data_IF_948078760494
#
_entry.id   IF_948078760494
#
_cell.length_a   1.000
_cell.length_b   1.000
_cell.length_c   1.000
_cell.angle_alpha   90.00
_cell.angle_beta   90.00
_cell.angle_gamma   90.00
#
_symmetry.space_group_name_H-M   'P 1'
#
loop_
_entity.id
_entity.type
_entity.pdbx_description
1 polymer ?
#
# COMPACT_ATOMS: atom_id res chain seq x y z
N UNK A 1 27.35 -75.15 -5.46
CA UNK A 1 26.54 -75.47 -6.95
C UNK A 1 24.86 -75.08 -7.55
N UNK A 2 24.69 -74.38 -6.90
CA UNK A 2 23.25 -74.32 -7.17
C UNK A 2 22.83 -72.21 -7.09
N UNK A 3 23.90 -71.82 -6.59
CA UNK A 3 23.94 -70.50 -6.52
C UNK A 3 24.00 -69.57 -7.71
N UNK A 4 24.58 -70.50 -9.12
CA UNK A 4 25.33 -69.66 -10.43
C UNK A 4 24.00 -69.77 -11.24
N UNK A 5 23.18 -70.50 -11.08
CA UNK A 5 22.20 -70.62 -12.20
C UNK A 5 20.70 -70.20 -11.62
N UNK A 6 20.30 -69.31 -10.16
CA UNK A 6 19.57 -68.86 -10.45
C UNK A 6 19.80 -66.93 -10.97
N UNK A 7 20.98 -66.49 -10.91
CA UNK A 7 20.82 -65.19 -11.47
C UNK A 7 20.95 -65.59 -12.59
N UNK A 8 20.97 -66.56 -13.43
CA UNK A 8 21.03 -66.39 -15.18
C UNK A 8 19.85 -66.23 -15.40
N UNK A 9 18.60 -66.99 -14.65
CA UNK A 9 17.44 -66.70 -15.38
C UNK A 9 16.43 -65.16 -14.98
N UNK A 10 17.23 -64.71 -13.91
CA UNK A 10 16.63 -63.25 -13.94
C UNK A 10 16.83 -62.77 -15.12
N UNK A 11 18.16 -62.45 -15.56
CA UNK A 11 18.87 -61.80 -15.98
C UNK A 11 17.97 -61.74 -17.57
N UNK A 12 17.87 -63.09 -18.31
CA UNK A 12 17.05 -63.52 -19.38
C UNK A 12 15.73 -62.79 -18.77
N UNK A 13 14.91 -63.11 -18.14
CA UNK A 13 13.38 -62.63 -17.69
C UNK A 13 13.53 -61.18 -17.70
N UNK A 14 14.36 -60.69 -17.21
CA UNK A 14 14.60 -58.83 -17.65
C UNK A 14 14.70 -58.34 -18.83
N UNK A 15 16.10 -59.32 -19.61
CA UNK A 15 16.08 -58.90 -21.63
C UNK A 15 14.33 -59.31 -22.15
N UNK A 16 13.96 -60.28 -21.69
CA UNK A 16 12.69 -60.71 -22.23
C UNK A 16 11.65 -59.41 -22.14
N UNK A 17 11.73 -59.00 -20.79
CA UNK A 17 10.52 -57.96 -20.87
C UNK A 17 10.98 -56.64 -21.09
N UNK A 18 12.78 -56.38 -21.44
CA UNK A 18 12.26 -55.21 -22.38
C UNK A 18 12.82 -55.22 -23.41
N UNK A 19 12.99 -56.35 -23.99
CA UNK A 19 12.24 -56.80 -25.33
C UNK A 19 10.35 -56.32 -25.91
N UNK A 20 10.11 -57.08 -25.24
CA UNK A 20 8.56 -56.87 -24.72
C UNK A 20 8.12 -55.40 -24.83
N UNK A 21 8.72 -54.74 -23.75
CA UNK A 21 8.48 -53.27 -23.87
C UNK A 21 9.09 -52.35 -24.79
N UNK A 22 10.42 -52.41 -25.47
CA UNK A 22 11.05 -51.69 -26.09
C UNK A 22 10.95 -52.30 -27.66
N UNK A 23 10.86 -53.84 -27.89
CA UNK A 23 10.57 -54.02 -29.68
C UNK A 23 9.05 -54.30 -30.35
N UNK A 24 8.42 -53.93 -29.75
CA UNK A 24 6.98 -54.32 -29.84
C UNK A 24 6.65 -52.79 -30.96
N UNK A 25 6.69 -52.85 -32.62
CA UNK A 25 6.63 -51.91 -33.42
C UNK A 25 4.88 -51.63 -32.56
N UNK A 26 3.93 -50.56 -32.63
CA UNK A 26 2.61 -49.87 -32.87
C UNK A 26 1.87 -50.62 -33.68
N UNK A 27 1.26 -51.99 -33.97
CA UNK A 27 0.24 -52.30 -34.87
C UNK A 27 -0.89 -52.43 -33.65
N UNK A 28 -1.88 -51.70 -33.68
CA UNK A 28 -3.29 -51.43 -33.31
C UNK A 28 -3.53 -50.22 -34.35
N UNK A 29 -3.26 -49.91 -35.54
CA UNK A 29 -4.20 -49.36 -36.80
C UNK A 29 -4.97 -50.75 -37.33
N UNK A 30 -6.19 -49.95 -37.17
CA UNK A 30 -7.84 -50.66 -38.36
C UNK A 30 -8.35 -51.54 -37.77
N UNK A 31 -9.50 -51.32 -37.13
CA UNK A 31 -10.70 -51.73 -37.11
C UNK A 31 -12.00 -51.18 -37.75
N UNK A 32 -11.75 -49.56 -38.32
CA UNK A 32 -12.51 -48.71 -38.99
C UNK A 32 -11.47 -47.87 -40.04
N UNK A 33 -10.96 -48.80 -41.44
CA UNK A 33 -11.14 -48.13 -42.29
C UNK A 33 -11.60 -48.65 -43.25
N UNK A 34 -12.49 -48.99 -43.42
CA UNK A 34 -13.06 -48.93 -45.01
C UNK A 34 -13.04 -47.96 -46.32
N UNK A 35 -11.74 -48.51 -46.51
CA UNK A 35 -11.48 -48.03 -47.61
C UNK A 35 -12.55 -46.71 -48.35
N UNK A 36 -12.30 -45.97 -49.09
CA UNK A 36 -12.57 -45.22 -50.66
C UNK A 36 -11.27 -44.44 -50.99
N UNK A 37 -9.82 -45.54 -51.44
CA UNK A 37 -9.14 -44.99 -52.34
C UNK A 37 -9.50 -45.25 -53.73
N UNK A 38 -9.91 -44.51 -54.08
CA UNK A 38 -10.60 -43.93 -55.90
C UNK A 38 -8.87 -43.36 -56.22
N UNK A 39 -7.95 -44.52 -56.73
CA UNK A 39 -7.13 -43.90 -57.85
C UNK A 39 -7.57 -44.29 -59.32
N UNK A 40 -7.61 -43.17 -59.62
CA UNK A 40 -7.89 -42.99 -61.40
C UNK A 40 -7.81 -41.47 -61.80
N UNK A 41 -6.29 -41.42 -62.49
CA UNK A 41 -6.46 -40.45 -63.36
C UNK A 41 -7.41 -40.15 -64.69
N UNK A 42 -7.44 -38.81 -64.31
CA UNK A 42 -7.66 -38.18 -66.16
C UNK A 42 -9.02 -38.71 -66.32
N UNK A 43 -10.56 -37.94 -65.85
CA UNK A 43 -11.48 -37.37 -66.76
C UNK A 43 -12.36 -36.81 -66.17
N UNK A 44 -12.94 -36.09 -67.12
CA UNK A 44 -13.88 -34.71 -66.51
C UNK A 44 -15.25 -34.57 -65.33
N UNK A 45 -15.29 -33.40 -64.74
CA UNK A 45 -15.46 -33.56 -63.14
C UNK A 45 -17.08 -33.92 -63.98
N UNK A 46 -17.83 -34.82 -63.27
CA UNK A 46 -18.88 -35.45 -63.44
C UNK A 46 -19.59 -34.34 -62.18
N UNK A 47 -20.56 -33.61 -62.92
CA UNK A 47 -20.68 -32.56 -61.58
C UNK A 47 -21.96 -33.33 -60.29
N UNK A 48 -21.41 -33.65 -59.13
CA UNK A 48 -22.06 -33.66 -58.45
C UNK A 48 -23.63 -33.25 -58.28
N UNK A 49 -24.49 -33.98 -58.26
CA UNK A 49 -26.14 -32.70 -58.02
C UNK A 49 -26.16 -32.21 -56.57
N UNK A 50 -26.35 -30.89 -56.99
CA UNK A 50 -26.68 -29.79 -55.99
C UNK A 50 -27.19 -30.78 -54.64
N UNK A 51 -26.69 -30.49 -53.65
CA UNK A 51 -27.22 -30.97 -52.20
C UNK A 51 -28.68 -30.03 -52.38
N UNK A 52 -29.58 -30.12 -53.18
CA UNK A 52 -30.67 -29.29 -52.70
C UNK A 52 -31.62 -30.71 -51.47
N UNK A 53 -31.73 -29.99 -50.81
CA UNK A 53 -33.51 -30.55 -50.00
C UNK A 53 -33.52 -31.62 -49.62
N UNK A 54 -32.30 -32.30 -48.87
CA UNK A 54 -32.79 -33.40 -48.21
C UNK A 54 -33.54 -33.64 -46.81
N UNK A 55 -33.83 -32.24 -46.96
CA UNK A 55 -34.98 -31.75 -45.73
C UNK A 55 -36.70 -31.79 -46.24
N UNK A 56 -36.86 -32.63 -46.94
CA UNK A 56 -38.34 -32.72 -47.18
C UNK A 56 -38.61 -33.79 -47.75
N UNK A 57 -39.22 -35.05 -46.95
CA UNK A 57 -39.79 -36.31 -47.49
C UNK A 57 -39.68 -37.27 -46.83
N UNK A 58 -40.56 -37.95 -47.40
CA UNK A 58 -41.01 -39.31 -46.28
C UNK A 58 -39.93 -40.64 -45.49
N UNK A 59 -38.95 -39.58 -45.99
CA UNK A 59 -37.15 -40.63 -45.31
C UNK A 59 -36.84 -39.24 -45.14
N UNK A 60 -37.44 -38.82 -44.59
CA UNK A 60 -36.34 -37.69 -43.52
C UNK A 60 -35.73 -38.09 -42.52
N UNK A 61 -34.30 -38.13 -42.60
CA UNK A 61 -33.54 -38.64 -41.11
C UNK A 61 -33.38 -37.70 -40.18
N UNK A 62 -34.70 -37.01 -39.83
CA UNK A 62 -34.71 -36.72 -38.35
C UNK A 62 -33.57 -37.10 -37.28
N UNK A 63 -32.00 -36.27 -37.15
CA UNK A 63 -31.32 -36.67 -36.38
C UNK A 63 -31.40 -36.07 -34.89
N UNK A 64 -32.09 -36.14 -34.30
CA UNK A 64 -32.58 -35.16 -33.11
C UNK A 64 -31.12 -35.06 -32.09
N UNK A 65 -30.21 -35.87 -32.24
CA UNK A 65 -28.95 -35.81 -31.08
C UNK A 65 -27.98 -35.26 -32.11
N UNK A 66 -27.81 -34.66 -33.34
CA UNK A 66 -26.84 -33.72 -34.43
C UNK A 66 -27.55 -32.07 -34.57
N UNK A 67 -28.17 -32.11 -33.45
CA UNK A 67 -28.13 -30.72 -32.77
C UNK A 67 -27.36 -29.59 -32.51
N UNK A 68 -26.85 -28.76 -32.66
CA UNK A 68 -25.28 -27.98 -32.40
C UNK A 68 -26.61 -27.10 -31.30
N UNK A 69 -25.66 -27.15 -29.99
CA UNK A 69 -25.74 -26.58 -28.86
C UNK A 69 -24.93 -26.20 -27.71
N UNK A 70 -25.29 -25.16 -27.60
CA UNK A 70 -24.30 -24.42 -26.73
C UNK A 70 -24.02 -25.36 -25.53
N UNK A 71 -22.33 -25.24 -25.25
CA UNK A 71 -21.55 -25.25 -24.33
C UNK A 71 -22.09 -25.20 -22.68
N UNK A 72 -21.65 -26.53 -21.52
CA UNK A 72 -22.43 -26.21 -20.64
C UNK A 72 -21.15 -25.47 -19.98
N UNK A 73 -20.85 -23.90 -20.01
CA UNK A 73 -19.61 -23.13 -19.17
C UNK A 73 -20.17 -23.03 -17.20
N UNK A 74 -21.16 -23.43 -16.79
CA UNK A 74 -21.31 -22.98 -15.52
C UNK A 74 -20.28 -23.60 -14.84
N UNK A 75 -19.37 -24.74 -14.74
CA UNK A 75 -18.54 -25.18 -14.19
C UNK A 75 -16.93 -24.88 -14.82
N UNK A 76 -17.21 -24.42 -15.72
CA UNK A 76 -15.70 -23.84 -16.40
C UNK A 76 -15.42 -22.39 -16.22
N UNK A 77 -16.46 -21.45 -16.19
CA UNK A 77 -15.80 -20.05 -16.21
C UNK A 77 -15.85 -19.51 -14.67
N UNK A 78 -14.76 -18.85 -14.18
CA UNK A 78 -14.73 -18.69 -12.84
C UNK A 78 -14.45 -16.97 -13.30
N UNK A 79 -15.37 -16.40 -12.44
CA UNK A 79 -15.33 -15.02 -12.41
C UNK A 79 -14.27 -14.60 -11.31
N UNK A 80 -13.26 -13.85 -11.01
CA UNK A 80 -12.34 -13.60 -10.60
C UNK A 80 -12.48 -12.75 -9.88
N UNK A 81 -13.51 -11.34 -10.33
CA UNK A 81 -13.30 -10.49 -9.46
C UNK A 81 -13.43 -9.15 -10.49
N UNK A 82 -13.36 -8.01 -10.17
CA UNK A 82 -13.49 -6.42 -10.76
C UNK A 82 -12.78 -5.86 -10.66
N UNK A 83 -11.65 -4.84 -11.36
CA UNK A 83 -11.03 -3.83 -11.31
C UNK A 83 -11.80 -2.51 -10.39
N UNK A 84 -11.90 -2.99 -9.15
CA UNK A 84 -12.67 -1.80 -8.39
C UNK A 84 -11.51 -0.37 -7.93
N UNK A 85 -10.26 -0.34 -8.32
CA UNK A 85 -9.10 0.62 -7.65
C UNK A 85 -9.49 2.02 -7.96
N UNK A 86 -9.42 2.95 -7.55
CA UNK A 86 -9.62 4.57 -7.57
C UNK A 86 -8.70 4.96 -9.05
N UNK A 87 -8.08 4.41 -9.02
CA UNK A 87 -6.64 4.69 -10.35
C UNK A 87 -7.28 3.81 -11.73
N UNK A 88 -7.81 3.23 -11.79
CA UNK A 88 -8.75 2.56 -12.55
C UNK A 88 -9.40 2.95 -13.67
N UNK A 89 -9.44 2.69 -14.77
CA UNK A 89 -10.15 2.66 -15.67
C UNK A 89 -11.66 1.52 -15.65
N UNK A 90 -12.49 1.86 -14.89
CA UNK A 90 -13.51 0.98 -14.40
C UNK A 90 -14.09 -0.37 -15.43
N UNK A 91 -14.60 -1.05 -14.84
CA UNK A 91 -15.58 -2.31 -16.08
C UNK A 91 -14.42 -2.94 -16.45
N UNK A 92 -13.11 -3.31 -16.19
CA UNK A 92 -12.32 -3.96 -16.37
C UNK A 92 -13.04 -5.78 -15.48
N UNK A 93 -12.76 -6.81 -15.99
CA UNK A 93 -13.61 -8.32 -15.31
C UNK A 93 -12.02 -8.91 -15.04
N UNK A 94 -11.71 -9.81 -14.70
CA UNK A 94 -10.97 -11.10 -14.49
C UNK A 94 -11.82 -12.35 -14.50
N UNK A 95 -11.38 -13.13 -15.29
CA UNK A 95 -12.14 -14.39 -15.73
C UNK A 95 -11.34 -15.56 -15.41
N UNK A 96 -11.41 -16.76 -14.71
CA UNK A 96 -10.39 -17.80 -15.07
C UNK A 96 -11.05 -18.95 -15.96
N UNK A 97 -10.30 -20.05 -16.18
CA UNK A 97 -11.52 -21.35 -17.05
C UNK A 97 -10.83 -22.09 -15.96
N UNK A 98 -11.66 -23.02 -15.58
CA UNK A 98 -11.39 -24.17 -14.39
C UNK A 98 -10.73 -25.16 -14.61
N UNK A 99 -10.84 -25.57 -15.85
CA UNK A 99 -9.98 -26.79 -16.41
C UNK A 99 -8.29 -26.22 -16.73
N UNK A 100 -8.40 -25.25 -17.80
CA UNK A 100 -6.96 -24.92 -18.01
C UNK A 100 -6.18 -24.24 -17.63
N UNK A 101 -6.91 -23.22 -16.10
CA UNK A 101 -6.47 -22.12 -15.76
C UNK A 101 -5.79 -21.20 -16.15
N UNK A 102 -6.15 -20.99 -17.52
CA UNK A 102 -5.66 -20.02 -18.17
C UNK A 102 -6.83 -18.71 -17.33
N UNK A 103 -6.41 -17.56 -17.30
CA UNK A 103 -7.03 -16.16 -16.85
C UNK A 103 -6.82 -15.14 -17.79
N UNK A 104 -7.98 -14.55 -18.36
CA UNK A 104 -7.98 -13.43 -19.09
C UNK A 104 -8.54 -11.96 -18.09
N UNK A 105 -8.65 -10.86 -18.86
CA UNK A 105 -9.01 -9.58 -18.49
C UNK A 105 -9.62 -8.69 -19.78
N UNK A 106 -11.33 -8.94 -19.05
CA UNK A 106 -12.41 -8.69 -20.23
C UNK A 106 -12.62 -7.18 -20.18
N UNK A 107 -13.06 -6.10 -20.71
CA UNK A 107 -13.85 -4.98 -20.94
C UNK A 107 -15.36 -5.43 -20.88
N UNK A 108 -16.25 -4.67 -20.69
CA UNK A 108 -17.25 -4.98 -20.63
C UNK A 108 -18.27 -4.70 -21.82
N UNK A 109 -18.72 -5.31 -22.42
CA UNK A 109 -19.06 -6.15 -23.80
C UNK A 109 -17.70 -6.45 -25.02
N UNK A 110 -16.81 -6.40 -24.32
CA UNK A 110 -15.86 -6.64 -25.29
C UNK A 110 -15.90 -8.57 -25.38
N UNK A 111 -15.93 -8.86 -26.54
CA UNK A 111 -15.69 -10.06 -27.25
C UNK A 111 -14.66 -11.45 -26.73
N UNK A 112 -14.73 -12.27 -26.09
CA UNK A 112 -13.76 -13.13 -25.98
C UNK A 112 -13.97 -14.83 -26.38
N UNK A 113 -12.67 -14.84 -26.93
CA UNK A 113 -12.96 -16.21 -28.01
C UNK A 113 -12.13 -17.11 -27.21
N UNK A 114 -12.98 -18.30 -26.90
CA UNK A 114 -12.72 -19.40 -26.92
C UNK A 114 -12.19 -20.45 -27.55
N UNK A 115 -11.29 -21.16 -27.33
CA UNK A 115 -10.53 -22.41 -28.13
C UNK A 115 -10.74 -23.65 -27.49
N UNK A 116 -11.17 -24.84 -28.24
CA UNK A 116 -11.22 -26.58 -27.70
C UNK A 116 -10.80 -26.82 -27.91
N UNK A 117 -9.38 -27.57 -27.50
CA UNK A 117 -7.99 -28.08 -27.56
C UNK A 117 -8.51 -29.09 -26.96
N UNK A 118 -8.15 -30.87 -28.01
CA UNK A 118 -8.48 -32.29 -27.50
C UNK A 118 -7.65 -32.40 -26.57
N UNK A 119 -7.93 -33.31 -25.93
CA UNK A 119 -7.44 -33.81 -24.51
C UNK A 119 -8.07 -35.04 -24.43
N UNK A 120 -7.35 -35.92 -23.44
CA UNK A 120 -7.80 -37.56 -23.56
C UNK A 120 -9.05 -37.95 -22.85
N UNK A 121 -9.31 -36.65 -21.97
CA UNK A 121 -10.49 -36.61 -20.61
C UNK A 121 -11.73 -35.85 -21.19
N UNK A 122 -11.55 -35.51 -22.63
CA UNK A 122 -12.81 -34.35 -23.20
C UNK A 122 -11.98 -32.98 -23.78
N UNK A 123 -12.59 -32.17 -24.54
CA UNK A 123 -11.83 -31.19 -25.14
C UNK A 123 -11.84 -29.95 -23.85
N UNK A 124 -10.55 -29.65 -23.99
CA UNK A 124 -9.90 -28.61 -22.75
C UNK A 124 -10.44 -27.32 -23.26
N UNK A 125 -10.99 -26.06 -22.50
CA UNK A 125 -11.06 -24.78 -23.06
C UNK A 125 -9.93 -23.77 -22.63
N UNK A 126 -9.63 -23.16 -23.39
CA UNK A 126 -8.35 -22.03 -23.39
C UNK A 126 -9.01 -20.61 -24.05
N UNK A 127 -8.50 -19.60 -23.58
CA UNK A 127 -8.57 -18.76 -23.92
C UNK A 127 -8.11 -18.23 -25.41
N UNK A 128 -8.49 -17.58 -26.47
CA UNK A 128 -8.08 -17.76 -27.59
C UNK A 128 -6.76 -16.96 -27.52
N UNK A 129 -5.54 -17.19 -28.20
CA UNK A 129 -4.23 -16.14 -27.82
C UNK A 129 -4.33 -15.48 -28.68
N UNK A 130 -4.11 -14.15 -28.51
CA UNK A 130 -4.00 -12.60 -29.06
C UNK A 130 -5.49 -12.50 -29.70
N UNK A 131 -6.82 -13.08 -28.63
CA UNK A 131 -7.72 -12.44 -29.36
C UNK A 131 -8.11 -13.30 -30.76
N UNK A 132 -7.58 -13.84 -31.49
CA UNK A 132 -8.31 -14.40 -32.63
C UNK A 132 -9.71 -14.96 -32.59
N UNK A 133 -10.59 -14.22 -33.68
CA UNK A 133 -11.85 -14.85 -33.63
C UNK A 133 -12.34 -16.42 -34.14
N UNK A 134 -13.07 -17.02 -33.15
CA UNK A 134 -13.31 -18.00 -32.93
C UNK A 134 -15.24 -18.26 -32.83
N UNK A 135 -15.54 -19.65 -33.33
CA UNK A 135 -17.14 -19.59 -32.99
C UNK A 135 -17.80 -19.19 -32.08
N UNK A 136 -17.20 -19.72 -30.96
CA UNK A 136 -17.73 -19.54 -29.71
C UNK A 136 -16.91 -18.07 -28.52
N UNK A 137 -17.53 -17.46 -28.00
CA UNK A 137 -17.46 -16.31 -27.29
C UNK A 137 -18.40 -16.02 -26.26
N UNK A 138 -17.55 -15.49 -25.09
CA UNK A 138 -18.32 -14.81 -23.95
C UNK A 138 -18.37 -13.07 -24.30
N UNK A 139 -19.22 -12.69 -23.90
CA UNK A 139 -19.48 -11.37 -23.31
C UNK A 139 -20.02 -10.63 -21.79
N UNK A 140 -19.41 -9.93 -21.42
CA UNK A 140 -19.20 -9.56 -20.15
C UNK A 140 -20.43 -8.31 -19.74
N UNK A 141 -21.06 -8.40 -18.79
CA UNK A 141 -21.85 -7.43 -18.54
C UNK A 141 -21.77 -7.01 -17.19
N UNK A 142 -21.23 -5.41 -16.53
CA UNK A 142 -21.69 -5.15 -15.03
C UNK A 142 -22.63 -5.78 -14.63
N UNK A 143 -22.95 -6.64 -13.68
CA UNK A 143 -24.64 -6.10 -12.76
C UNK A 143 -24.96 -5.23 -11.78
N UNK A 144 -25.52 -4.30 -11.58
CA UNK A 144 -25.53 -3.42 -10.46
C UNK A 144 -25.37 -3.83 -8.83
N UNK A 145 -25.32 -4.78 -8.90
CA UNK A 145 -24.98 -5.70 -7.26
C UNK A 145 -23.72 -5.76 -7.37
N UNK A 146 -22.81 -5.32 -6.62
CA UNK A 146 -20.98 -5.56 -5.98
C UNK A 146 -21.00 -7.37 -6.03
N UNK A 147 -19.92 -7.14 -6.80
CA UNK A 147 -19.00 -8.55 -7.14
C UNK A 147 -20.03 -9.87 -8.20
N UNK A 148 -20.89 -9.45 -8.40
CA UNK A 148 -21.82 -10.19 -9.83
C UNK A 148 -21.18 -10.04 -11.30
N UNK A 149 -21.40 -10.94 -12.02
CA UNK A 149 -21.68 -10.36 -13.79
C UNK A 149 -22.37 -11.22 -14.29
N UNK A 150 -23.08 -10.80 -15.56
CA UNK A 150 -23.60 -11.27 -16.46
C UNK A 150 -22.48 -11.39 -17.16
N UNK A 151 -22.58 -13.24 -17.97
CA UNK A 151 -21.77 -13.46 -18.83
C UNK A 151 -22.73 -14.22 -20.01
N UNK A 152 -22.29 -13.64 -21.26
CA UNK A 152 -23.75 -14.00 -21.89
C UNK A 152 -22.30 -14.95 -23.13
N UNK A 153 -22.86 -16.03 -23.29
CA UNK A 153 -22.05 -16.97 -24.19
C UNK A 153 -23.02 -17.16 -25.35
N UNK A 154 -21.64 -17.05 -26.48
CA UNK A 154 -22.32 -17.34 -28.06
C UNK A 154 -21.47 -18.04 -28.88
N UNK A 155 -22.01 -18.63 -29.85
CA UNK A 155 -21.92 -19.36 -30.76
C UNK A 155 -22.43 -20.00 -31.91
N UNK A 156 -21.32 -19.16 -33.14
CA UNK A 156 -21.47 -19.24 -34.74
C UNK A 156 -22.12 -21.04 -34.96
N UNK A 157 -23.00 -20.97 -35.21
CA UNK A 157 -23.22 -22.59 -36.25
C UNK A 157 -22.40 -22.81 -37.53
N UNK A 158 -22.41 -23.83 -38.00
CA UNK A 158 -21.64 -24.19 -39.30
C UNK A 158 -22.43 -23.52 -40.68
N UNK A 159 -23.91 -23.12 -40.27
CA UNK A 159 -24.82 -22.61 -40.79
C UNK A 159 -24.62 -20.97 -40.97
N UNK A 160 -23.46 -20.46 -40.22
CA UNK A 160 -23.35 -19.05 -39.71
C UNK A 160 -24.79 -18.28 -38.84
N UNK A 161 -25.29 -19.18 -38.55
CA UNK A 161 -26.20 -18.62 -37.62
C UNK A 161 -25.99 -18.83 -35.90
N UNK A 162 -26.36 -17.85 -35.29
CA UNK A 162 -25.85 -17.72 -33.67
C UNK A 162 -27.29 -18.94 -32.86
N UNK A 163 -26.01 -20.29 -32.34
CA UNK A 163 -26.88 -21.16 -31.48
C UNK A 163 -27.03 -20.73 -30.43
N UNK A 164 -28.68 -20.44 -30.01
CA UNK A 164 -29.33 -20.14 -28.68
C UNK A 164 -30.11 -20.89 -27.98
N UNK A 165 -30.40 -22.45 -28.61
CA UNK A 165 -30.22 -23.73 -28.10
C UNK A 165 -29.45 -24.25 -26.79
N UNK A 166 -29.62 -24.70 -26.01
CA UNK A 166 -30.16 -24.48 -24.85
C UNK A 166 -30.05 -23.17 -24.44
N UNK A 167 -31.64 -22.41 -24.25
CA UNK A 167 -31.27 -20.80 -23.76
C UNK A 167 -30.97 -20.71 -21.71
N UNK A 168 -30.73 -21.39 -21.44
CA UNK A 168 -30.13 -21.73 -19.83
C UNK A 168 -28.61 -21.67 -19.71
N UNK A 169 -28.29 -21.88 -21.10
CA UNK A 169 -26.87 -21.86 -20.99
C UNK A 169 -26.23 -20.55 -21.84
N UNK A 170 -27.46 -19.66 -22.14
CA UNK A 170 -26.84 -18.40 -22.72
C UNK A 170 -26.64 -17.64 -22.33
N UNK A 171 -26.72 -17.38 -20.75
CA UNK A 171 -26.52 -16.23 -20.11
C UNK A 171 -26.18 -16.84 -18.33
N UNK A 172 -24.74 -16.55 -18.03
CA UNK A 172 -24.56 -16.90 -16.58
C UNK A 172 -23.90 -15.74 -15.49
N UNK A 173 -24.72 -16.01 -14.77
CA UNK A 173 -24.60 -15.59 -13.42
C UNK A 173 -23.86 -15.84 -12.65
N UNK A 174 -22.72 -15.07 -12.42
CA UNK A 174 -21.28 -15.61 -12.10
C UNK A 174 -21.08 -13.99 -10.90
N UNK A 175 -21.01 -15.08 -9.36
CA UNK A 175 -20.81 -14.53 -8.35
C UNK A 175 -18.80 -14.55 -8.22
N UNK A 176 -18.54 -13.84 -8.01
CA UNK A 176 -17.17 -14.17 -7.32
C UNK A 176 -16.92 -14.68 -6.59
N UNK A 177 -16.15 -15.82 -6.23
CA UNK A 177 -15.72 -17.00 -5.12
C UNK A 177 -15.61 -15.75 -3.74
N UNK A 178 -16.14 -16.13 -3.02
CA UNK A 178 -15.61 -15.55 -1.44
C UNK A 178 -14.12 -16.40 -1.33
N UNK A 179 -13.59 -15.88 -2.03
CA UNK A 179 -11.71 -15.61 -1.56
C UNK A 179 -11.76 -16.06 -0.24
N UNK A 180 -11.56 -16.81 0.50
CA UNK A 180 -11.24 -16.55 1.99
C UNK A 180 -9.68 -15.90 2.04
N UNK A 181 -9.92 -15.02 2.38
CA UNK A 181 -8.63 -13.55 2.69
C UNK A 181 -7.26 -14.15 1.84
N UNK A 182 -7.32 -13.89 0.42
CA UNK A 182 -5.93 -14.56 -0.38
C UNK A 182 -5.10 -13.45 0.32
N UNK A 183 -4.09 -14.18 0.88
CA UNK A 183 -2.64 -13.87 1.88
C UNK A 183 -1.81 -13.12 0.39
N UNK A 184 -2.25 -11.44 -0.10
CA UNK A 184 -1.17 -10.83 -0.94
C UNK A 184 -0.65 -10.29 0.14
N UNK A 185 0.55 -9.76 -0.11
CA UNK A 185 1.67 -8.87 0.27
C UNK A 185 2.13 -7.83 -0.38
N UNK A 186 2.44 -6.82 0.43
CA UNK A 186 3.20 -5.45 0.04
C UNK A 186 4.84 -5.29 0.86
N UNK A 187 5.64 -5.03 0.35
CA UNK A 187 6.93 -5.48 0.60
C UNK A 187 7.54 -6.36 0.89
N UNK A 188 6.64 -7.90 1.00
CA UNK A 188 7.26 -8.97 1.59
C UNK A 188 6.25 -9.08 2.94
N UNK A 189 5.28 -8.21 3.45
CA UNK A 189 4.45 -8.21 4.28
C UNK A 189 3.10 -8.29 4.10
N UNK A 190 2.71 -9.80 4.65
CA UNK A 190 1.10 -9.79 4.71
C UNK A 190 0.19 -8.77 4.97
N UNK A 191 -0.73 -8.45 3.80
CA UNK A 191 -1.74 -7.66 4.14
C UNK A 191 -2.77 -7.76 4.80
N UNK A 192 -3.09 -7.81 6.09
CA UNK A 192 -4.17 -8.23 7.25
C UNK A 192 -4.19 -7.09 8.17
N UNK A 193 -4.88 -7.00 9.13
CA UNK A 193 -4.58 -5.96 10.54
C UNK A 193 -3.79 -5.52 11.09
N UNK A 194 -2.67 -6.50 10.67
CA UNK A 194 -1.49 -5.92 11.20
C UNK A 194 -0.58 -4.98 10.19
N UNK A 195 -0.74 -5.38 9.05
CA UNK A 195 0.07 -4.53 8.36
C UNK A 195 0.57 -3.05 8.82
N UNK A 196 -0.05 -2.23 9.53
CA UNK A 196 0.20 -0.97 9.34
C UNK A 196 1.29 -0.99 10.70
N UNK A 197 1.02 -1.63 11.32
CA UNK A 197 2.13 -2.63 12.48
C UNK A 197 3.51 -2.76 11.92
N UNK A 198 3.52 -3.90 10.94
CA UNK A 198 4.20 -4.31 10.64
C UNK A 198 5.25 -3.75 9.51
N UNK A 199 4.40 -2.88 8.66
CA UNK A 199 5.24 -1.55 8.22
C UNK A 199 5.65 -0.51 8.95
N UNK A 200 5.15 -0.31 10.13
CA UNK A 200 5.71 0.74 11.02
C UNK A 200 4.88 2.01 10.32
N UNK A 201 3.65 2.15 10.00
CA UNK A 201 3.12 3.48 9.90
C UNK A 201 2.42 3.86 11.25
N UNK A 202 2.68 5.39 10.90
CA UNK A 202 2.43 5.83 12.48
C UNK A 202 1.46 7.35 11.91
N UNK A 203 0.50 7.60 11.74
CA UNK A 203 -0.54 8.87 12.27
C UNK A 203 -0.01 9.59 13.10
N UNK A 204 0.74 10.75 12.83
CA UNK A 204 1.26 11.64 13.47
C UNK A 204 0.15 12.88 13.72
N UNK A 205 -0.57 13.34 13.19
CA UNK A 205 -1.31 14.43 12.87
C UNK A 205 -1.24 15.32 11.90
N UNK A 206 -1.81 16.95 12.35
CA UNK A 206 -1.47 17.92 11.35
C UNK A 206 -0.39 18.74 12.09
N UNK A 207 0.95 19.05 11.17
CA UNK A 207 2.01 19.69 11.59
C UNK A 207 1.73 21.25 12.05
N UNK A 208 2.04 21.65 13.15
CA UNK A 208 1.82 23.03 13.83
C UNK A 208 3.35 23.70 13.35
N UNK A 209 4.22 23.26 13.51
CA UNK A 209 4.72 23.99 12.60
C UNK A 209 5.04 24.36 11.57
N UNK A 210 4.50 23.39 10.62
CA UNK A 210 4.57 24.03 8.90
C UNK A 210 3.51 25.05 8.81
N UNK A 211 1.98 25.00 9.64
CA UNK A 211 1.56 25.96 9.34
C UNK A 211 1.73 27.40 10.44
N UNK A 212 2.56 27.24 10.95
CA UNK A 212 2.88 28.83 12.07
C UNK A 212 4.48 29.12 10.93
N UNK A 213 4.88 28.27 10.55
CA UNK A 213 6.83 28.48 9.82
C UNK A 213 6.43 28.15 8.60
N UNK A 214 6.17 27.17 7.95
CA UNK A 214 6.35 26.57 6.59
C UNK A 214 6.40 28.15 5.32
N UNK A 215 5.38 28.80 5.80
CA UNK A 215 5.12 29.80 4.58
C UNK A 215 4.30 29.51 3.54
N UNK A 216 3.84 29.95 2.34
CA UNK A 216 3.80 29.77 0.94
C UNK A 216 4.21 28.44 0.18
N UNK A 217 5.10 28.22 1.09
CA UNK A 217 6.12 26.72 -0.31
C UNK A 217 5.72 25.44 0.65
N UNK A 218 5.09 25.82 1.76
CA UNK A 218 4.60 24.58 2.74
C UNK A 218 3.02 24.88 2.97
N UNK A 219 1.99 25.55 2.54
CA UNK A 219 0.81 25.63 2.95
C UNK A 219 -0.22 24.57 2.43
N UNK A 220 0.25 24.02 1.36
CA UNK A 220 -0.47 22.24 0.94
C UNK A 220 -0.18 21.09 1.64
N UNK A 221 1.43 21.07 2.42
CA UNK A 221 1.73 20.08 3.61
C UNK A 221 1.07 20.35 4.80
N UNK A 222 0.64 22.06 4.96
CA UNK A 222 0.55 22.19 6.40
C UNK A 222 -1.11 22.10 6.64
N UNK A 223 -1.85 21.78 5.66
CA UNK A 223 -3.11 21.58 5.37
C UNK A 223 -3.69 20.27 5.60
N UNK A 224 -2.41 19.25 5.28
CA UNK A 224 -2.71 17.74 5.89
C UNK A 224 -2.17 16.82 7.03
N UNK A 225 -2.54 15.65 7.11
CA UNK A 225 -2.01 14.84 8.05
C UNK A 225 -0.68 14.28 7.81
N UNK A 226 0.21 14.47 8.57
CA UNK A 226 1.53 13.75 8.63
C UNK A 226 1.17 12.19 8.97
N UNK A 227 1.83 11.59 8.01
CA UNK A 227 1.75 9.85 8.41
C UNK A 227 3.49 9.82 8.31
N UNK A 228 4.14 8.92 9.16
CA UNK A 228 5.23 8.60 8.73
C UNK A 228 5.29 7.22 8.81
N UNK A 229 6.44 6.46 7.76
CA UNK A 229 6.31 5.26 7.51
C UNK A 229 8.08 5.18 7.70
N UNK A 230 7.86 3.93 7.13
CA UNK A 230 9.70 3.23 7.26
C UNK A 230 10.00 2.54 6.03
N UNK A 231 10.54 2.78 5.18
CA UNK A 231 11.24 2.12 3.78
C UNK A 231 11.77 0.65 4.15
N UNK A 232 11.99 0.10 3.06
CA UNK A 232 12.67 -1.04 3.06
C UNK A 232 14.14 -1.59 3.49
N UNK A 233 14.71 0.09 3.38
CA UNK A 233 15.79 0.05 3.84
C UNK A 233 15.96 0.74 4.90
N UNK A 234 14.86 1.07 5.76
CA UNK A 234 14.84 1.45 7.38
C UNK A 234 14.95 2.51 7.34
N UNK A 235 15.26 3.55 6.36
CA UNK A 235 14.66 5.02 6.54
C UNK A 235 13.55 5.38 6.84
N UNK A 236 13.55 6.18 7.65
CA UNK A 236 12.21 7.07 7.98
C UNK A 236 11.92 8.34 7.25
N UNK A 237 10.45 8.30 6.65
CA UNK A 237 10.16 9.61 5.54
C UNK A 237 8.71 9.44 6.12
N UNK A 238 8.08 10.62 5.71
CA UNK A 238 6.62 11.17 6.07
C UNK A 238 6.05 11.67 4.54
N UNK A 239 4.62 11.51 4.70
CA UNK A 239 3.89 11.94 3.89
C UNK A 239 2.91 13.04 3.98
N UNK A 240 2.17 13.67 3.81
CA UNK A 240 1.29 14.42 4.19
C UNK A 240 0.12 14.31 3.20
N UNK A 241 -0.91 13.81 3.96
CA UNK A 241 -1.87 13.34 3.26
C UNK A 241 -3.53 13.68 3.51
N UNK A 242 -4.44 14.02 2.45
CA UNK A 242 -5.91 14.34 2.59
C UNK A 242 -6.49 13.38 2.47
N UNK A 243 -8.02 13.12 2.63
CA UNK A 243 -9.04 11.98 2.22
C UNK A 243 -9.22 12.45 0.81
N UNK A 244 -8.94 11.38 -0.10
CA UNK A 244 -9.01 11.30 -1.81
C UNK A 244 -7.22 10.86 -2.05
N UNK A 245 -6.48 11.26 -1.04
CA UNK A 245 -4.75 10.81 -1.86
C UNK A 245 -4.45 9.47 -2.11
N UNK A 246 -4.13 9.11 -2.95
CA UNK A 246 -3.61 8.15 -3.56
C UNK A 246 -1.93 8.19 -3.36
N UNK A 247 -1.48 7.08 -2.68
CA UNK A 247 -0.21 6.54 -2.77
C UNK A 247 0.15 5.15 -3.09
N UNK A 248 1.32 5.21 -3.64
CA UNK A 248 1.46 4.06 -4.99
C UNK A 248 3.02 3.53 -4.46
N UNK A 249 2.76 1.70 -4.04
CA UNK A 249 4.18 1.46 -3.39
C UNK A 249 5.15 1.15 -5.14
N UNK A 250 6.16 1.76 -4.87
CA UNK A 250 7.74 1.23 -6.22
C UNK A 250 8.54 0.37 -5.69
N UNK A 251 8.06 -0.49 -4.49
CA UNK A 251 8.89 -1.94 -3.70
C UNK A 251 9.88 -1.51 -2.61
N UNK A 252 9.83 -0.50 -2.66
CA UNK A 252 11.12 0.12 -1.44
C UNK A 252 10.12 1.35 -0.13
N UNK A 253 9.15 1.86 -1.16
CA UNK A 253 9.01 3.10 -0.54
C UNK A 253 6.99 3.55 -0.76
N UNK A 254 6.29 4.11 -0.59
CA UNK A 254 5.19 5.02 -0.97
C UNK A 254 5.52 6.33 -1.46
N UNK A 255 4.48 6.40 -2.54
CA UNK A 255 5.38 7.63 -3.37
C UNK A 255 3.81 8.37 -3.76
N UNK A 256 3.78 9.23 -3.58
CA UNK A 256 2.77 10.34 -4.02
C UNK A 256 2.18 10.01 -5.89
N UNK A 257 1.11 10.33 -6.83
CA UNK A 257 1.01 9.85 -7.49
C UNK A 257 2.27 11.02 -8.82
N UNK A 258 2.36 11.93 -8.28
CA UNK A 258 3.04 12.82 -9.26
C UNK A 258 4.18 12.48 -8.80
N UNK A 259 5.43 11.63 -7.99
CA UNK A 259 6.32 11.29 -7.75
C UNK A 259 6.56 10.05 -8.27
N UNK A 260 5.50 9.06 -7.63
CA UNK A 260 5.67 7.94 -8.75
C UNK A 260 6.40 7.77 -10.12
N UNK A 261 7.72 7.31 -9.77
CA UNK A 261 7.85 6.32 -11.67
C UNK A 261 7.91 4.86 -11.87
N UNK A 262 6.20 5.13 -12.51
CA UNK A 262 6.05 3.63 -13.34
C UNK A 262 4.34 3.54 -13.78
N UNK A 263 4.29 2.73 -13.82
CA UNK A 263 2.38 2.29 -14.02
C UNK A 263 1.84 2.19 -12.90
N UNK A 264 0.93 2.91 -13.14
CA UNK A 264 0.04 2.77 -11.36
C UNK A 264 -0.29 1.35 -11.53
N UNK A 265 -1.15 0.80 -12.60
CA UNK A 265 -1.33 -0.36 -12.86
C UNK A 265 -0.91 -1.76 -11.91
N UNK A 266 0.36 -0.99 -12.24
CA UNK A 266 1.38 -2.43 -11.93
C UNK A 266 2.06 -2.38 -10.53
N UNK A 267 1.36 -0.99 -9.92
CA UNK A 267 1.93 -1.38 -8.10
C UNK A 267 0.54 -1.39 -7.03
N UNK A 268 1.03 -1.82 -6.06
CA UNK A 268 -0.16 -2.03 -5.11
C UNK A 268 -0.41 -0.50 -4.71
N UNK A 269 -1.77 -0.16 -4.05
CA UNK A 269 -1.64 0.68 -4.18
C UNK A 269 -2.74 1.29 -2.50
N UNK A 270 -2.66 2.20 -1.94
CA UNK A 270 -2.99 3.24 -0.89
C UNK A 270 -4.05 4.48 -0.94
N UNK A 271 -5.36 4.11 -0.43
CA UNK A 271 -6.23 5.10 -0.69
C UNK A 271 -6.82 5.69 0.56
N UNK A 272 -6.45 7.23 0.82
CA UNK A 272 -7.10 7.75 2.29
C UNK A 272 -8.81 7.98 2.23
N UNK A 273 -9.40 6.77 2.40
CA UNK A 273 -11.19 6.80 2.49
C UNK A 273 -11.46 7.97 3.22
N UNK A 274 -11.03 7.99 4.43
CA UNK A 274 -11.45 9.00 5.72
C UNK A 274 -10.34 9.05 6.85
N UNK A 275 -10.43 10.85 6.84
CA UNK A 275 -9.75 11.71 8.13
C UNK A 275 -10.81 11.81 9.02
N UNK A 276 -10.90 10.97 10.43
CA UNK A 276 -11.47 11.99 11.74
C UNK A 276 -10.68 12.32 12.51
N UNK A 277 -10.74 12.33 13.92
CA UNK A 277 -9.92 13.08 14.73
C UNK A 277 -9.10 12.46 15.51
N UNK A 278 -9.82 11.04 15.78
CA UNK A 278 -9.18 9.77 16.33
C UNK A 278 -8.15 8.53 15.29
N UNK A 279 -9.06 8.71 13.99
CA UNK A 279 -9.01 7.39 13.06
C UNK A 279 -8.98 7.99 11.70
N UNK A 280 -7.61 7.84 11.08
CA UNK A 280 -7.38 7.94 9.78
C UNK A 280 -7.89 5.72 8.96
N UNK A 281 -9.04 5.87 8.08
CA UNK A 281 -9.33 4.73 7.71
C UNK A 281 -8.32 4.87 6.14
N UNK A 282 -7.84 4.24 5.93
CA UNK A 282 -7.03 3.65 4.82
C UNK A 282 -7.44 2.19 3.91
N UNK A 283 -7.32 2.45 2.85
CA UNK A 283 -7.77 0.83 1.64
C UNK A 283 -6.63 0.92 1.09
N UNK A 284 -5.75 -0.69 1.39
CA UNK A 284 -4.97 -0.97 0.69
C UNK A 284 -5.50 -1.94 -0.48
N UNK A 285 -5.15 -1.38 -1.71
CA UNK A 285 -5.49 -2.35 -2.87
C UNK A 285 -4.48 -3.11 -3.75
N UNK A 286 -4.64 -4.67 -4.43
CA UNK A 286 -4.17 -4.90 -5.01
C UNK A 286 -3.70 -4.53 -6.51
N UNK A 287 -2.56 -5.17 -7.04
CA UNK A 287 -1.91 -4.59 -8.35
C UNK A 287 -3.36 -4.41 -9.27
N UNK A 288 -4.03 -6.22 -9.36
CA UNK A 288 -4.97 -6.28 -9.89
C UNK A 288 -6.41 -5.51 -9.44
N UNK A 289 -6.32 -4.95 -8.67
CA UNK A 289 -7.83 -4.39 -8.14
C UNK A 289 -8.90 -4.68 -7.80
N UNK A 290 -9.07 -6.40 -7.63
CA UNK A 290 -9.96 -7.47 -7.44
C UNK A 290 -9.72 -7.51 -5.67
N UNK A 291 -8.44 -7.32 -4.96
CA UNK A 291 -8.36 -7.31 -3.30
C UNK A 291 -8.77 -5.69 -3.29
N UNK A 292 -9.05 -5.38 -1.41
CA UNK A 292 -8.45 -4.97 -0.93
C UNK A 292 -9.04 -4.61 0.65
N UNK A 293 -8.07 -4.08 1.09
CA UNK A 293 -8.78 -4.32 2.51
C UNK A 293 -8.74 -2.88 3.05
N UNK A 294 -9.52 -2.51 4.30
CA UNK A 294 -9.61 -1.32 4.67
C UNK A 294 -9.10 -1.27 6.23
N UNK A 295 -8.67 -0.81 6.67
CA UNK A 295 -7.46 -0.22 7.82
C UNK A 295 -7.60 0.83 8.64
N UNK A 296 -7.48 1.00 10.23
CA UNK A 296 -7.66 2.48 10.48
C UNK A 296 -6.17 2.47 11.21
N UNK A 297 -6.04 3.54 11.03
CA UNK A 297 -4.67 4.39 11.68
C UNK A 297 -5.43 5.32 13.07
N UNK A 298 -5.02 4.77 14.17
CA UNK A 298 -4.87 5.69 15.05
C UNK A 298 -4.01 6.78 15.39
N UNK A 299 -4.54 7.81 15.59
CA UNK A 299 -3.58 9.31 15.92
C UNK A 299 -2.89 9.34 16.88
N UNK A 300 -1.53 9.49 16.96
CA UNK A 300 -0.55 9.20 17.96
C UNK A 300 -0.41 10.45 19.15
N UNK A 301 -1.20 10.29 20.36
CA UNK A 301 -1.39 11.65 21.09
C UNK A 301 -0.10 11.78 21.79
N UNK A 302 0.62 13.20 21.69
CA UNK A 302 1.11 13.76 22.49
C UNK A 302 0.90 14.33 23.89
N UNK A 303 1.23 14.28 24.93
CA UNK A 303 1.18 14.91 25.96
C UNK A 303 1.49 16.54 26.42
N UNK A 304 0.58 16.88 26.51
CA UNK A 304 0.93 18.24 27.18
C UNK A 304 2.18 18.58 28.49
N UNK A 305 2.12 17.49 29.20
CA UNK A 305 3.23 17.31 29.99
C UNK A 305 4.36 17.11 29.60
N UNK A 306 4.88 16.95 28.33
CA UNK A 306 6.19 16.57 27.66
C UNK A 306 6.31 18.17 27.18
N UNK A 307 5.61 19.22 26.82
CA UNK A 307 6.02 20.48 26.32
C UNK A 307 6.18 21.15 27.56
N UNK A 308 5.37 21.01 28.50
CA UNK A 308 5.82 21.63 29.51
C UNK A 308 7.01 21.55 30.50
N UNK A 309 7.27 20.23 30.07
CA UNK A 309 8.86 19.64 30.94
C UNK A 309 9.77 20.37 30.27
N UNK A 310 9.72 20.22 28.69
CA UNK A 310 10.43 21.14 27.78
C UNK A 310 10.67 22.41 27.98
N UNK A 311 9.63 23.30 28.14
CA UNK A 311 10.05 25.05 28.75
C UNK A 311 10.47 25.25 29.53
N UNK A 312 11.07 23.98 30.61
CA UNK A 312 11.31 24.47 32.01
C UNK A 312 12.90 24.42 31.65
N UNK A 313 13.80 23.64 30.43
CA UNK A 313 14.91 23.99 30.53
C UNK A 313 15.37 24.98 29.89
N UNK A 314 14.61 26.12 29.31
CA UNK A 314 15.14 27.27 29.16
C UNK A 314 15.09 28.74 30.10
N UNK A 315 15.56 29.22 29.99
CA UNK A 315 15.97 30.20 31.21
C UNK A 315 16.56 31.45 30.23
N UNK A 316 15.97 32.65 30.87
CA UNK A 316 16.60 33.84 30.45
C UNK A 316 17.32 34.81 31.21
N UNK A 317 18.62 34.28 30.79
CA UNK A 317 19.77 34.92 31.86
C UNK A 317 20.61 36.30 31.40
N UNK A 318 20.15 36.73 30.74
CA UNK A 318 20.93 38.22 30.40
C UNK A 318 20.70 38.38 28.95
N UNK A 319 21.16 39.92 28.52
CA UNK A 319 21.31 39.91 26.92
C UNK A 319 22.40 40.37 26.60
N UNK A 320 23.06 40.22 25.60
CA UNK A 320 24.53 40.66 24.36
C UNK A 320 23.98 41.74 24.09
N UNK A 321 22.78 42.16 23.04
CA UNK A 321 22.31 43.29 22.91
C UNK A 321 21.14 42.94 22.69
N UNK A 322 20.25 44.57 22.47
CA UNK A 322 18.89 44.65 22.47
C UNK A 322 17.73 43.95 21.62
N UNK A 323 18.54 43.02 20.43
CA UNK A 323 18.13 42.41 19.78
C UNK A 323 18.90 40.72 20.21
N UNK A 324 19.79 40.15 21.16
CA UNK A 324 20.26 39.14 21.29
C UNK A 324 20.44 38.79 22.53
N UNK A 325 19.25 37.85 23.14
CA UNK A 325 18.67 37.57 24.18
C UNK A 325 20.32 36.42 24.52
N UNK A 326 20.57 36.13 26.07
CA UNK A 326 21.53 35.34 26.40
C UNK A 326 20.50 34.57 27.32
N UNK A 327 20.12 33.08 26.59
CA UNK A 327 19.09 31.99 26.74
C UNK A 327 20.13 30.59 27.48
N UNK A 328 19.65 29.96 28.63
CA UNK A 328 20.28 29.10 29.40
C UNK A 328 19.69 27.89 28.86
N UNK A 329 19.97 26.83 28.07
CA UNK A 329 18.83 25.64 27.69
C UNK A 329 19.59 24.61 27.81
N UNK A 330 19.10 23.89 28.58
CA UNK A 330 19.47 22.10 28.96
C UNK A 330 21.10 22.59 29.46
N UNK A 331 21.12 23.71 30.55
CA UNK A 331 22.48 24.12 31.19
C UNK A 331 23.28 24.56 30.06
N UNK A 332 23.24 24.90 28.94
CA UNK A 332 24.44 25.41 28.28
C UNK A 332 23.60 27.13 27.78
N UNK A 333 24.57 28.20 27.64
CA UNK A 333 24.31 29.08 27.40
C UNK A 333 24.48 29.58 25.67
N UNK A 334 23.50 30.39 25.18
CA UNK A 334 23.30 30.57 24.26
C UNK A 334 22.64 31.66 24.02
N UNK A 335 23.65 32.48 22.59
CA UNK A 335 23.08 33.56 22.22
C UNK A 335 21.78 33.36 21.12
N UNK A 336 21.02 33.55 21.06
CA UNK A 336 19.89 33.73 19.89
C UNK A 336 19.67 35.46 19.31
N UNK A 337 19.44 35.06 18.11
CA UNK A 337 18.68 36.17 17.33
C UNK A 337 17.54 36.36 16.87
N UNK A 338 16.32 36.77 16.49
CA UNK A 338 15.30 36.47 15.93
C UNK A 338 15.31 35.46 14.51
N UNK A 339 14.18 35.11 14.64
CA UNK A 339 14.11 33.28 14.05
C UNK A 339 15.18 32.99 14.11
N UNK A 340 16.07 32.12 14.97
CA UNK A 340 16.71 31.35 15.68
C UNK A 340 16.29 29.92 15.59
N UNK A 341 16.04 28.35 15.52
CA UNK A 341 16.23 27.76 15.65
C UNK A 341 16.78 26.56 16.51
N UNK A 342 16.44 26.41 17.81
CA UNK A 342 17.20 25.60 18.37
C UNK A 342 16.57 24.13 18.49
N UNK A 343 16.90 22.97 17.79
CA UNK A 343 16.85 21.83 18.58
C UNK A 343 17.48 20.72 19.51
N UNK A 344 16.61 19.93 20.08
CA UNK A 344 17.26 19.29 21.10
C UNK A 344 17.64 18.26 19.58
N UNK A 345 18.65 16.84 19.98
CA UNK A 345 19.21 16.80 18.75
C UNK A 345 19.74 15.17 20.36
N UNK A 346 19.00 14.86 21.14
CA UNK A 346 19.00 13.60 22.27
C UNK A 346 20.03 14.03 22.55
N UNK A 347 21.32 14.71 22.88
CA UNK A 347 22.27 14.97 23.56
C UNK A 347 22.59 16.43 24.20
N UNK A 348 22.40 17.49 23.25
CA UNK A 348 22.44 18.71 23.47
C UNK A 348 21.40 19.95 22.72
N UNK A 349 21.32 20.71 23.29
CA UNK A 349 20.64 21.94 22.47
C UNK A 349 21.57 22.56 21.24
N UNK A 350 20.85 22.10 20.02
CA UNK A 350 21.87 22.80 18.59
C UNK A 350 20.80 23.65 17.79
N UNK A 351 21.64 24.96 17.29
CA UNK A 351 21.06 25.91 16.74
C UNK A 351 21.31 25.51 15.23
N UNK A 352 20.16 25.83 15.01
CA UNK A 352 19.97 25.32 13.36
C UNK A 352 20.55 26.70 12.30
N UNK A 353 21.76 26.30 12.16
CA UNK A 353 23.00 27.32 11.19
C UNK A 353 22.44 27.30 9.56
N UNK A 354 22.43 26.08 9.08
CA UNK A 354 22.76 25.57 7.43
C UNK A 354 21.72 25.18 7.12
N UNK A 355 21.95 25.37 5.96
CA UNK A 355 20.18 25.12 4.75
C UNK A 355 20.17 23.74 4.84
N UNK A 356 21.31 22.74 4.82
CA UNK A 356 21.25 21.21 5.08
C UNK A 356 20.48 20.68 6.88
N UNK A 357 21.07 21.49 7.47
CA UNK A 357 19.91 20.99 9.01
C UNK A 357 18.65 21.47 9.03
N UNK A 358 18.49 22.37 8.22
CA UNK A 358 17.06 22.98 8.15
C UNK A 358 16.06 21.47 7.26
N UNK A 359 16.51 21.37 6.57
CA UNK A 359 16.19 20.31 5.65
C UNK A 359 15.97 18.85 5.91
N UNK A 360 17.04 18.37 6.53
CA UNK A 360 17.46 17.61 7.23
C UNK A 360 16.37 17.55 8.64
N UNK A 361 15.94 18.55 9.18
CA UNK A 361 14.79 18.81 10.36
C UNK A 361 13.89 18.55 9.20
N UNK A 362 12.94 19.29 8.40
CA UNK A 362 11.78 19.40 7.43
C UNK A 362 11.81 18.25 6.93
N UNK A 363 12.27 17.37 6.26
CA UNK A 363 12.46 15.74 6.42
C UNK A 363 12.02 15.07 7.40
N UNK A 364 12.45 15.38 8.46
CA UNK A 364 12.60 14.14 9.71
C UNK A 364 13.34 13.47 9.93
N UNK A 365 14.49 13.79 9.31
CA UNK A 365 16.16 13.03 9.82
C UNK A 365 16.58 14.00 11.05
N UNK A 366 16.17 14.89 11.32
CA UNK A 366 17.04 15.38 12.59
C UNK A 366 15.00 15.50 12.88
N UNK A 367 15.23 14.91 14.71
CA UNK A 367 13.80 14.05 15.33
C UNK A 367 13.97 15.11 16.85
N UNK A 368 13.33 15.94 17.54
CA UNK A 368 13.59 16.53 18.78
C UNK A 368 12.91 17.65 18.92
N UNK A 369 12.49 18.01 20.36
CA UNK A 369 11.45 19.35 20.69
C UNK A 369 12.73 20.47 19.68
N UNK A 370 11.83 21.33 19.37
CA UNK A 370 12.23 22.92 19.04
C UNK A 370 11.91 24.07 19.46
N UNK A 371 12.61 24.65 20.00
CA UNK A 371 12.38 26.18 20.01
C UNK A 371 12.89 27.30 18.77
N UNK A 372 11.81 28.00 18.64
CA UNK A 372 11.66 29.36 17.39
C UNK A 372 11.86 30.48 18.20
N UNK A 373 12.81 31.21 18.13
CA UNK A 373 12.79 32.40 18.87
C UNK A 373 12.63 33.47 17.86
N UNK A 374 11.32 34.17 18.59
CA UNK A 374 10.59 35.51 17.67
C UNK A 374 11.25 36.32 18.01
N UNK A 375 11.19 36.96 19.38
CA UNK A 375 11.70 38.43 19.77
C UNK A 375 11.67 38.54 21.28
N UNK A 376 12.85 39.76 21.52
CA UNK A 376 12.47 40.12 22.88
C UNK A 376 11.51 41.50 23.09
N UNK A 377 10.71 41.89 24.05
CA UNK A 377 9.81 42.37 24.44
C UNK A 377 10.23 43.32 25.53
N UNK A 378 9.51 44.50 25.53
CA UNK A 378 9.83 45.11 27.26
C UNK A 378 8.80 45.26 27.86
N UNK A 379 8.34 44.32 28.91
CA UNK A 379 6.46 44.53 29.49
C UNK A 379 7.00 44.91 30.76
N UNK A 380 6.15 45.99 31.22
CA UNK A 380 5.56 46.18 32.48
C UNK A 380 7.43 46.50 33.18
N UNK A 381 8.33 46.98 32.67
CA UNK A 381 9.78 47.55 33.16
C UNK A 381 10.74 46.61 32.77
N UNK A 382 9.90 45.26 32.52
CA UNK A 382 11.18 44.36 32.29
C UNK A 382 11.19 43.65 30.75
N UNK A 383 12.34 43.23 30.76
CA UNK A 383 12.68 42.52 29.18
C UNK A 383 12.05 40.97 29.21
N UNK A 384 11.59 40.75 28.14
CA UNK A 384 10.98 39.26 28.29
C UNK A 384 11.45 38.53 26.96
N UNK A 385 11.30 38.01 26.83
CA UNK A 385 11.64 36.49 25.56
C UNK A 385 10.38 35.82 25.48
N UNK A 386 10.13 36.08 23.94
CA UNK A 386 8.95 35.47 23.52
C UNK A 386 9.64 34.34 22.24
N UNK A 387 9.04 32.77 22.82
CA UNK A 387 9.25 32.25 21.68
C UNK A 387 8.27 31.13 21.64
N UNK A 388 8.13 30.24 20.39
CA UNK A 388 7.46 29.05 20.22
C UNK A 388 8.00 27.61 20.51
N UNK A 389 7.93 27.20 21.81
CA UNK A 389 8.08 25.80 21.75
C UNK A 389 7.44 24.45 20.81
N UNK A 390 7.74 23.73 19.99
CA UNK A 390 7.40 22.51 19.15
C UNK A 390 7.94 21.29 20.15
N UNK A 391 6.98 20.16 20.18
CA UNK A 391 7.54 19.07 20.95
C UNK A 391 8.42 18.50 19.64
N UNK A 392 8.65 16.88 19.91
CA UNK A 392 9.56 16.12 19.11
C UNK A 392 8.61 16.22 18.14
N UNK A 393 7.46 15.89 18.10
CA UNK A 393 6.65 16.00 16.87
C UNK A 393 5.73 16.52 16.21
N UNK A 394 5.99 17.69 16.64
CA UNK A 394 5.89 18.95 16.39
C UNK A 394 3.63 18.99 15.88
N UNK A 395 3.01 18.68 16.76
CA UNK A 395 1.70 18.37 17.08
C UNK A 395 0.99 18.83 17.89
N UNK A 396 2.12 19.66 18.73
CA UNK A 396 1.98 20.72 19.76
C UNK A 396 2.83 21.87 20.06
N UNK A 397 2.50 23.07 20.07
CA UNK A 397 2.92 24.02 20.35
C UNK A 397 2.80 24.91 21.78
N UNK A 398 3.42 25.54 22.53
CA UNK A 398 3.32 26.29 23.28
C UNK A 398 3.91 27.51 23.54
N UNK A 399 3.25 29.28 23.30
CA UNK A 399 4.05 30.22 23.14
C UNK A 399 4.50 30.32 24.71
N UNK A 400 5.78 30.52 25.03
CA UNK A 400 6.38 30.77 25.59
C UNK A 400 7.02 32.10 26.12
N UNK A 401 7.09 32.70 27.20
CA UNK A 401 7.17 34.19 28.06
C UNK A 401 8.22 33.71 28.91
N UNK A 402 9.65 34.37 28.45
CA UNK A 402 10.35 34.13 29.80
C UNK A 402 10.99 35.45 30.37
N UNK A 403 10.95 35.70 31.63
CA UNK A 403 11.37 36.69 31.93
C UNK A 403 12.54 36.54 32.27
N UNK A 404 13.26 37.99 32.21
CA UNK A 404 14.78 38.21 32.72
C UNK A 404 15.10 37.53 34.03
N UNK A 405 15.73 37.06 34.20
CA UNK A 405 16.09 36.29 35.36
C UNK A 405 17.25 37.49 36.50
N UNK A 406 17.06 38.10 36.87
CA UNK A 406 17.58 39.29 37.33
C UNK A 406 18.46 38.21 38.85
N UNK A 407 19.92 37.83 38.10
CA UNK A 407 21.34 37.31 39.20
C UNK A 407 21.32 38.28 40.35
N UNK A 408 20.86 38.59 41.01
CA UNK A 408 21.10 39.26 42.70
C UNK A 408 21.54 38.17 43.44
N UNK A 409 23.08 37.92 43.31
CA UNK A 409 23.77 37.36 44.23
C UNK A 409 24.79 38.61 44.66
N UNK A 410 24.32 39.67 45.02
CA UNK A 410 25.38 40.90 45.47
C UNK A 410 25.60 40.76 47.28
N UNK A 411 26.62 39.65 47.03
CA UNK A 411 26.99 38.88 47.99
C UNK A 411 28.46 38.93 47.95
N UNK A 412 29.03 39.96 47.49
CA UNK A 412 30.63 40.60 48.63
C UNK A 412 30.84 41.64 48.24
N UNK A 413 30.52 42.86 48.72
CA UNK A 413 30.87 43.65 48.87
C UNK A 413 32.05 43.93 49.74
N UNK A 414 33.59 43.50 49.77
CA UNK A 414 34.61 43.65 50.74
C UNK A 414 34.52 45.02 51.11
N UNK A 415 34.83 45.12 52.27
CA UNK A 415 34.72 46.38 53.30
C UNK A 415 35.82 47.15 52.64
N UNK A 416 35.85 48.26 52.18
CA UNK A 416 36.64 49.19 52.12
C UNK A 416 36.75 49.93 53.48
N UNK A 417 37.70 49.43 54.50
CA UNK A 417 37.81 50.07 55.91
C UNK A 417 38.51 51.44 55.67
N UNK A 418 37.22 52.31 55.67
CA UNK A 418 37.95 53.96 56.26
C UNK A 418 37.87 53.73 57.59
N UNK A 419 38.83 54.80 58.25
CA UNK A 419 39.02 54.54 59.33
C UNK A 419 38.74 55.87 59.70
N UNK A 420 37.88 56.46 60.82
CA UNK A 420 37.85 57.62 61.83
C UNK A 420 37.31 57.46 62.91
N UNK A 421 37.91 58.08 64.25
CA UNK A 421 38.26 57.49 65.30
C UNK A 421 36.80 58.36 66.23
N UNK A 422 36.75 57.47 67.60
CA UNK A 422 35.89 58.06 68.36
C UNK A 422 35.03 57.47 69.54
N UNK A 423 35.77 56.74 70.50
CA UNK A 423 35.04 56.28 71.53
C UNK A 423 33.91 56.93 72.76
N UNK A 424 33.45 56.65 73.44
CA UNK A 424 33.09 54.92 73.90
C UNK A 424 31.59 55.18 73.95
N UNK A 425 31.21 53.49 73.96
CA UNK A 425 30.99 52.32 75.13
C UNK A 425 30.28 52.97 76.35
N UNK A 426 29.11 52.33 76.34
CA UNK A 426 28.65 51.60 77.65
C UNK A 426 27.07 50.84 77.78
N UNK A 427 27.11 50.09 77.73
CA UNK A 427 25.46 49.45 77.90
C UNK A 427 25.75 48.57 79.17
N UNK A 428 24.45 48.77 80.00
CA UNK A 428 24.20 48.37 81.24
C UNK A 428 23.84 46.55 81.31
N UNK A 429 24.73 45.70 82.12
CA UNK A 429 24.67 44.92 82.80
C UNK A 429 23.30 44.10 82.15
N UNK A 430 24.05 42.69 82.09
CA UNK A 430 22.89 41.42 81.96
C UNK A 430 22.93 41.31 83.10
N UNK A 431 21.39 41.21 83.69
CA UNK A 431 21.03 40.44 84.72
C UNK A 431 20.81 38.42 84.57
N UNK A 432 20.76 37.88 85.37
CA UNK A 432 20.70 36.44 85.42
C UNK A 432 19.43 35.92 85.63
N UNK A 433 19.21 34.77 85.23
CA UNK A 433 18.61 33.31 85.36
C UNK A 433 17.33 33.36 86.50
N UNK A 434 16.07 32.80 85.70
CA UNK A 434 14.90 31.77 87.02
C UNK A 434 14.11 31.89 85.83
N UNK A 435 13.07 31.04 85.60
CA UNK A 435 13.31 29.49 86.19
C UNK A 435 11.78 29.41 86.15
N UNK A 436 11.13 28.18 85.59
CA UNK A 436 9.95 27.43 85.83
C UNK A 436 8.24 28.24 86.50
N UNK A 437 7.93 28.05 85.15
CA UNK A 437 6.27 27.01 85.56
C UNK A 437 5.83 26.25 84.68
#
# INVERSE_FOLDING_TARGET
>A
MHQLFSIGYSLISIAALLWMVCGAPNRLENLYDVSLKFDGASEKPKIFPQIGDLSSGVWSLDFPELRERLPDLRQEIVFLGSNKRPDALGGKFFLELATSKDSCVASANEKIYLQVAPSPNGGIFTFSPKGKPTDLWLECRPLSVDNRIEIKVRLIGVNGEIVTSPKDRETLFLNAPSKGLESWEIGGVRVDASFPVKQKIRRIGGDKFLLMHGGADYADKAAKERVDFVSLSNENYSRYLAVGDILLWDGNCWQTCGEFRGESSQAPLLEVKKIDEKVMVIELWNVGGTSHQSMSLVKTMSSLIEIAEIVKEFEFVGMRSWSRPIVQVGGQRMILSPDDWVVYTGKTWEKIARKEQLEDYLSGKIQGPLLVFDKIEKESREFVVRAHVFNAQRTLVEAVTLPLKQGFDSGSAAAKEEAHPGRPLLAGSEGTNSGGS
#
